data_IF_701947965565
#
_entry.id   IF_701947965565
#
_cell.length_a   1.000
_cell.length_b   1.000
_cell.length_c   1.000
_cell.angle_alpha   90.00
_cell.angle_beta   90.00
_cell.angle_gamma   90.00
#
_symmetry.space_group_name_H-M   'P 1'
#
loop_
_entity.id
_entity.type
_entity.pdbx_description
1 polymer ?
#
# COMPACT_ATOMS: atom_id res chain seq x y z
N UNK A 1 2.63 29.25 -55.40
CA UNK A 1 2.32 28.62 -54.50
C UNK A 1 3.58 27.27 -53.98
N UNK A 2 4.12 27.73 -52.90
CA UNK A 2 4.92 27.34 -51.67
C UNK A 2 4.36 26.27 -51.01
N UNK A 3 4.64 24.59 -51.29
CA UNK A 3 4.59 23.89 -50.65
C UNK A 3 5.77 23.54 -49.43
N UNK A 4 6.00 24.23 -48.34
CA UNK A 4 7.03 23.91 -47.41
C UNK A 4 6.61 22.66 -46.73
N UNK A 5 7.05 21.81 -47.17
CA UNK A 5 7.36 19.96 -46.37
C UNK A 5 8.24 20.31 -45.12
N UNK A 6 7.36 20.32 -43.84
CA UNK A 6 7.88 19.77 -42.61
C UNK A 6 7.83 18.53 -41.94
N UNK A 7 8.81 18.04 -42.43
CA UNK A 7 9.00 16.61 -41.56
C UNK A 7 10.00 16.80 -40.40
N UNK A 8 9.61 16.60 -39.57
CA UNK A 8 10.14 16.87 -38.05
C UNK A 8 8.72 15.69 -37.88
N UNK A 9 9.34 14.32 -37.65
CA UNK A 9 9.02 13.30 -36.86
C UNK A 9 10.38 13.09 -35.41
N UNK A 10 10.77 13.37 -34.61
CA UNK A 10 11.79 13.21 -33.67
C UNK A 10 10.79 11.94 -33.15
N UNK A 11 11.13 10.76 -33.57
CA UNK A 11 10.98 9.35 -32.84
C UNK A 11 12.36 9.13 -31.85
N UNK A 12 12.20 9.87 -30.50
CA UNK A 12 12.99 10.05 -29.52
C UNK A 12 12.03 8.79 -29.08
N UNK A 13 13.00 7.14 -29.59
CA UNK A 13 13.18 6.14 -28.60
C UNK A 13 13.57 6.18 -27.61
N UNK A 14 13.04 6.52 -26.37
CA UNK A 14 13.65 6.57 -25.33
C UNK A 14 13.88 4.92 -25.07
N UNK A 15 15.49 4.87 -25.35
CA UNK A 15 15.81 3.32 -24.80
C UNK A 15 14.77 3.56 -23.73
N UNK A 16 14.50 2.58 -23.05
CA UNK A 16 13.74 1.91 -22.09
C UNK A 16 14.93 1.27 -20.67
N UNK A 17 15.45 2.66 -19.69
CA UNK A 17 16.25 2.07 -19.03
C UNK A 17 16.00 0.75 -19.07
N UNK A 18 17.28 0.31 -17.61
CA UNK A 18 17.36 -1.14 -17.59
C UNK A 18 16.62 -1.26 -16.12
N UNK A 19 15.42 -2.13 -16.44
CA UNK A 19 14.37 -1.81 -15.49
C UNK A 19 14.41 -3.72 -14.75
N UNK A 20 14.09 -3.62 -13.69
CA UNK A 20 14.37 -4.51 -13.02
C UNK A 20 13.73 -4.84 -11.50
N UNK A 21 13.72 -5.60 -10.59
CA UNK A 21 13.50 -6.38 -9.22
C UNK A 21 14.10 -5.07 -8.30
N UNK A 22 13.29 -4.76 -7.29
CA UNK A 22 13.86 -4.07 -6.32
C UNK A 22 14.65 -5.12 -5.23
N UNK A 23 16.15 -4.97 -4.73
CA UNK A 23 16.42 -5.98 -3.99
C UNK A 23 15.76 -6.11 -2.81
N UNK A 24 15.69 -7.49 -2.66
CA UNK A 24 15.02 -7.98 -1.34
C UNK A 24 15.60 -8.98 -0.72
N UNK A 25 15.50 -9.48 0.38
CA UNK A 25 15.86 -10.59 1.42
C UNK A 25 15.32 -11.55 1.17
N UNK A 26 15.69 -12.48 1.86
CA UNK A 26 14.69 -13.83 1.99
C UNK A 26 13.40 -13.81 3.08
N UNK A 27 12.62 -14.49 2.42
CA UNK A 27 10.88 -14.28 3.33
C UNK A 27 10.80 -15.40 4.17
N UNK A 28 10.89 -15.09 5.35
CA UNK A 28 10.61 -16.62 6.49
C UNK A 28 8.90 -16.10 6.94
N UNK A 29 8.22 -17.36 6.75
CA UNK A 29 6.96 -17.33 7.35
C UNK A 29 7.01 -17.67 8.74
N UNK A 30 5.93 -17.09 9.30
CA UNK A 30 6.09 -17.58 11.31
C UNK A 30 6.53 -19.24 11.27
N UNK A 31 5.85 -20.15 10.48
CA UNK A 31 5.88 -21.17 10.93
C UNK A 31 7.09 -21.63 10.47
N UNK A 32 8.05 -21.26 9.72
CA UNK A 32 9.24 -21.61 9.33
C UNK A 32 10.45 -21.09 10.49
N UNK A 33 9.90 -20.45 10.74
CA UNK A 33 10.58 -18.69 12.16
C UNK A 33 10.39 -19.92 13.47
N UNK A 34 9.61 -20.77 13.60
CA UNK A 34 8.89 -21.08 14.81
C UNK A 34 7.91 -22.89 14.75
N UNK A 35 9.24 -23.36 14.16
CA UNK A 35 8.36 -24.44 13.88
C UNK A 35 7.94 -25.97 15.06
N UNK A 36 8.30 -25.52 15.86
CA UNK A 36 8.39 -26.11 17.28
C UNK A 36 6.60 -25.76 17.82
N UNK A 37 6.20 -24.50 17.52
CA UNK A 37 4.91 -24.10 17.90
C UNK A 37 3.54 -25.16 17.03
N UNK A 38 2.81 -25.29 18.27
CA UNK A 38 1.22 -26.55 18.16
C UNK A 38 0.16 -25.00 17.48
N UNK A 39 0.40 -23.95 17.72
CA UNK A 39 -1.04 -23.20 17.43
C UNK A 39 0.01 -21.93 16.74
N UNK A 40 -0.70 -21.42 15.17
CA UNK A 40 0.00 -20.30 14.67
C UNK A 40 -1.02 -18.98 14.68
N UNK A 41 -0.95 -17.96 14.25
CA UNK A 41 -1.36 -16.79 13.98
C UNK A 41 -2.27 -17.45 12.57
N UNK A 42 -3.82 -16.93 12.96
CA UNK A 42 -5.16 -17.13 12.36
C UNK A 42 -5.13 -16.60 10.91
N UNK A 43 -5.53 -16.88 9.85
CA UNK A 43 -5.59 -15.93 9.01
C UNK A 43 -7.27 -15.11 9.05
N UNK A 44 -7.38 -13.95 9.13
CA UNK A 44 -8.70 -13.47 9.23
C UNK A 44 -9.68 -13.55 8.37
N UNK A 45 -9.70 -14.14 7.14
CA UNK A 45 -10.67 -15.24 6.15
C UNK A 45 -11.34 -15.95 6.76
N UNK A 46 -10.81 -16.97 8.01
CA UNK A 46 -10.90 -18.46 8.27
C UNK A 46 -12.18 -18.34 8.65
N UNK A 47 -13.31 -19.12 8.20
CA UNK A 47 -14.56 -18.58 9.25
C UNK A 47 -15.42 -17.93 8.19
N UNK A 48 -15.06 -16.56 7.06
CA UNK A 48 -15.55 -15.42 6.50
C UNK A 48 -15.73 -15.82 4.92
N UNK A 49 -17.11 -15.88 4.24
CA UNK A 49 -17.71 -16.53 3.27
C UNK A 49 -18.02 -15.06 2.59
N UNK A 50 -17.43 -14.18 1.50
CA UNK A 50 -17.85 -12.84 0.93
C UNK A 50 -18.76 -12.92 0.11
N UNK A 51 -19.57 -12.59 0.18
CA UNK A 51 -20.61 -12.78 -1.35
C UNK A 51 -19.99 -12.26 -2.75
N UNK A 52 -20.43 -13.27 -3.40
CA UNK A 52 -19.92 -12.94 -5.00
C UNK A 52 -20.95 -11.97 -5.65
N UNK A 53 -20.75 -10.98 -6.86
CA UNK A 53 -21.54 -10.17 -7.69
C UNK A 53 -21.07 -10.41 -9.34
N UNK A 54 -22.56 -10.06 -10.15
CA UNK A 54 -21.29 -9.84 -11.30
C UNK A 54 -21.26 -8.31 -11.22
N UNK A 55 -20.64 -8.34 -12.55
CA UNK A 55 -19.35 -6.96 -12.90
C UNK A 55 -20.45 -6.43 -13.30
N UNK A 56 -21.55 -6.25 -13.96
CA UNK A 56 -22.84 -5.17 -13.54
C UNK A 56 -23.37 -4.49 -12.36
N UNK A 57 -22.96 -5.77 -11.27
CA UNK A 57 -23.67 -5.00 -9.84
C UNK A 57 -22.56 -4.63 -9.45
N UNK A 58 -21.29 -5.10 -9.56
CA UNK A 58 -20.24 -4.45 -9.10
C UNK A 58 -20.32 -2.77 -9.76
N UNK A 59 -20.17 -2.46 -10.53
CA UNK A 59 -20.32 -0.94 -11.06
C UNK A 59 -21.57 -0.20 -10.56
N UNK A 60 -22.53 -0.80 -10.38
CA UNK A 60 -23.83 -0.07 -9.82
C UNK A 60 -23.48 0.47 -8.38
N UNK A 61 -22.67 -0.74 -7.63
CA UNK A 61 -22.43 -0.64 -6.58
C UNK A 61 -21.30 0.77 -5.94
N UNK A 62 -20.19 0.90 -7.23
CA UNK A 62 -18.84 1.45 -7.59
C UNK A 62 -19.56 3.09 -7.45
N UNK A 63 -20.63 2.97 -8.59
CA UNK A 63 -20.93 4.23 -8.98
C UNK A 63 -21.93 5.10 -8.03
N UNK A 64 -22.43 3.92 -6.95
CA UNK A 64 -23.09 4.46 -5.41
C UNK A 64 -22.68 4.41 -4.68
N UNK A 65 -21.44 4.33 -4.36
CA UNK A 65 -20.41 4.71 -3.52
C UNK A 65 -20.02 6.02 -3.19
N UNK A 66 -20.31 6.28 -1.80
CA UNK A 66 -19.86 7.86 -1.42
C UNK A 66 -18.96 8.32 -1.85
N UNK A 67 -18.45 9.49 -2.69
CA UNK A 67 -17.26 9.72 -3.02
C UNK A 67 -16.92 11.35 -2.50
N UNK A 68 -17.89 11.72 -1.38
CA UNK A 68 -17.16 12.87 -0.69
C UNK A 68 -16.86 12.65 0.74
N UNK A 69 -15.40 12.28 0.63
CA UNK A 69 -15.22 12.39 1.95
C UNK A 69 -13.80 13.49 2.17
N UNK A 70 -14.03 13.97 3.12
CA UNK A 70 -13.15 15.59 4.04
C UNK A 70 -12.02 14.91 4.22
N UNK A 71 -11.79 13.93 4.81
CA UNK A 71 -11.23 13.14 5.46
C UNK A 71 -9.71 12.77 4.68
N UNK A 72 -8.92 12.14 5.61
CA UNK A 72 -7.23 11.80 4.98
C UNK A 72 -7.08 10.46 5.61
N UNK A 73 -8.48 9.48 6.36
CA UNK A 73 -7.71 8.55 6.59
C UNK A 73 -8.63 6.68 6.30
N UNK A 74 -7.66 6.74 5.21
CA UNK A 74 -8.04 5.39 4.32
C UNK A 74 -9.17 4.25 5.24
N UNK A 75 -8.93 3.97 6.67
CA UNK A 75 -9.25 2.63 7.50
C UNK A 75 -10.65 3.59 7.61
N UNK A 76 -11.10 4.41 7.85
CA UNK A 76 -12.50 5.29 7.88
C UNK A 76 -13.27 5.23 6.86
N UNK A 77 -12.51 5.39 5.52
CA UNK A 77 -13.49 5.30 4.26
C UNK A 77 -13.80 4.10 3.68
N UNK A 78 -12.92 3.08 3.71
CA UNK A 78 -12.84 2.32 3.84
C UNK A 78 -14.12 1.14 4.48
N UNK A 79 -14.21 1.23 5.90
CA UNK A 79 -14.62 1.05 6.52
C UNK A 79 -16.46 1.60 6.14
N UNK A 80 -16.70 2.72 5.59
CA UNK A 80 -17.71 3.35 5.49
C UNK A 80 -18.17 2.92 4.23
N UNK A 81 -17.51 2.35 3.27
CA UNK A 81 -17.86 1.74 1.86
C UNK A 81 -18.25 0.35 2.26
N UNK A 82 -17.45 -0.15 2.79
CA UNK A 82 -17.82 -1.51 3.38
C UNK A 82 -19.16 -1.69 3.71
N UNK A 83 -19.57 -1.01 5.27
CA UNK A 83 -20.38 -1.18 5.44
C UNK A 83 -22.12 -0.55 4.64
N UNK A 84 -21.71 0.06 3.65
CA UNK A 84 -22.77 0.80 2.63
C UNK A 84 -22.74 0.14 1.73
N UNK A 85 -21.51 -1.13 1.34
CA UNK A 85 -22.06 -2.33 0.66
C UNK A 85 -22.77 -3.28 1.22
N UNK A 86 -22.54 -3.68 2.42
CA UNK A 86 -23.90 -4.45 3.12
C UNK A 86 -25.13 -4.16 3.64
N UNK A 87 -25.12 -2.88 4.01
CA UNK A 87 -26.84 -2.03 3.88
C UNK A 87 -27.62 -2.10 2.81
N UNK A 88 -26.48 -1.51 2.02
CA UNK A 88 -27.91 -0.85 0.74
C UNK A 88 -27.59 -2.00 -0.12
N UNK A 89 -26.53 -3.38 -0.82
CA UNK A 89 -26.45 -3.97 -1.69
C UNK A 89 -26.23 -5.49 -0.70
N UNK A 90 -26.70 -5.73 0.06
CA UNK A 90 -26.54 -6.96 0.87
C UNK A 90 -25.35 -7.56 1.05
N UNK A 91 -24.35 -7.32 0.52
CA UNK A 91 -22.70 -7.69 0.24
C UNK A 91 -22.02 -7.62 1.15
N UNK A 92 -21.50 -8.87 1.56
CA UNK A 92 -19.98 -9.33 2.68
C UNK A 92 -19.09 -9.03 1.84
N UNK A 93 -18.58 -7.76 1.99
CA UNK A 93 -17.40 -7.89 0.95
C UNK A 93 -16.22 -7.91 1.75
N UNK A 94 -15.15 -8.05 1.38
CA UNK A 94 -13.86 -8.11 2.48
C UNK A 94 -13.22 -6.79 2.14
N UNK A 95 -11.74 -6.53 3.36
CA UNK A 95 -10.70 -5.82 3.09
C UNK A 95 -9.76 -5.87 2.22
N UNK A 96 -8.76 -5.51 1.96
CA UNK A 96 -7.63 -5.47 1.18
C UNK A 96 -6.67 -4.50 2.08
N UNK A 97 -5.38 -4.75 2.39
CA UNK A 97 -4.77 -4.00 3.59
C UNK A 97 -3.12 -4.46 2.68
N UNK A 98 -2.17 -3.11 2.36
CA UNK A 98 -1.32 -3.00 2.09
C UNK A 98 -0.49 -2.61 3.37
N UNK A 99 0.76 -3.41 3.59
CA UNK A 99 1.54 -3.07 4.75
C UNK A 99 3.14 -2.41 4.01
N UNK A 100 3.15 -0.98 4.33
CA UNK A 100 4.81 -0.98 4.27
C UNK A 100 5.62 -1.31 5.28
N UNK A 101 6.83 -1.73 4.71
CA UNK A 101 7.55 -2.22 5.78
C UNK A 101 8.65 -1.07 6.13
N UNK A 102 9.55 -1.24 7.73
CA UNK A 102 10.74 -0.45 7.62
C UNK A 102 11.57 -0.50 6.50
N UNK A 103 11.33 -1.50 5.93
CA UNK A 103 12.60 -1.57 4.70
C UNK A 103 12.36 -0.09 3.72
N UNK A 104 10.76 -0.22 3.28
CA UNK A 104 10.21 0.72 2.66
C UNK A 104 10.47 1.96 3.07
N UNK A 105 10.12 2.43 4.32
CA UNK A 105 10.14 3.37 5.04
C UNK A 105 11.32 4.19 5.37
N UNK A 106 12.07 3.47 5.81
CA UNK A 106 13.86 3.53 6.02
C UNK A 106 14.51 4.01 4.54
N UNK A 107 14.09 2.94 3.75
CA UNK A 107 15.18 3.54 2.06
C UNK A 107 14.62 4.20 1.02
N UNK A 108 13.74 4.63 1.15
CA UNK A 108 12.75 5.42 0.19
C UNK A 108 11.87 6.48 0.73
N UNK A 109 10.65 5.86 1.83
CA UNK A 109 9.87 6.89 2.14
C UNK A 109 10.45 8.14 2.93
N UNK A 110 11.73 7.80 3.94
CA UNK A 110 12.55 8.63 4.59
C UNK A 110 13.50 9.69 3.46
N UNK A 111 13.13 9.54 2.30
CA UNK A 111 13.49 10.57 1.65
C UNK A 111 12.50 12.10 1.58
N UNK A 112 11.61 11.90 2.06
CA UNK A 112 10.67 12.98 1.85
C UNK A 112 11.58 14.47 2.77
N UNK A 113 12.01 14.24 3.77
CA UNK A 113 12.53 15.23 4.78
C UNK A 113 13.91 15.74 3.85
N UNK A 114 14.39 15.28 3.13
CA UNK A 114 15.52 16.09 2.27
C UNK A 114 15.53 16.94 1.51
N UNK A 115 16.54 18.15 0.93
CA UNK A 115 16.60 19.26 0.60
C UNK A 115 16.57 18.81 -0.93
N UNK A 116 14.92 18.93 -1.26
CA UNK A 116 14.13 18.67 -2.53
C UNK A 116 15.11 19.63 -3.62
N UNK A 117 15.68 20.86 -3.03
CA UNK A 117 16.25 21.55 -3.83
C UNK A 117 16.64 21.53 -4.85
N UNK A 118 18.06 20.08 -4.33
CA UNK A 118 19.27 20.16 -4.83
C UNK A 118 19.28 18.92 -6.10
N UNK A 119 17.31 18.48 -5.58
CA UNK A 119 17.45 17.52 -7.18
C UNK A 119 16.55 18.34 -8.20
N UNK A 120 16.42 19.49 -8.20
CA UNK A 120 16.01 20.48 -8.98
C UNK A 120 16.31 20.33 -10.32
N UNK A 121 15.86 19.46 -11.57
CA UNK A 121 16.37 19.67 -12.93
C UNK A 121 17.73 17.98 -12.87
N UNK A 122 17.66 17.33 -11.93
CA UNK A 122 17.93 16.12 -11.63
C UNK A 122 17.14 15.02 -12.09
N UNK A 123 15.93 15.12 -11.27
CA UNK A 123 14.99 14.59 -11.77
C UNK A 123 13.56 14.92 -12.22
N UNK A 124 12.35 14.57 -13.22
CA UNK A 124 11.82 15.20 -13.35
C UNK A 124 10.93 15.64 -12.62
N UNK A 125 10.04 16.81 -12.89
CA UNK A 125 8.74 17.74 -12.83
C UNK A 125 7.95 16.92 -11.51
N UNK A 126 7.79 16.03 -11.84
CA UNK A 126 6.21 15.43 -11.56
C UNK A 126 7.06 14.21 -9.66
N UNK A 127 8.37 14.25 -9.64
CA UNK A 127 8.35 13.42 -8.91
C UNK A 127 9.28 14.30 -7.81
N UNK A 128 9.71 15.51 -8.37
CA UNK A 128 10.10 16.09 -7.58
C UNK A 128 8.77 17.10 -7.18
N UNK A 129 7.74 17.56 -7.50
CA UNK A 129 6.74 17.93 -7.01
C UNK A 129 6.21 16.57 -5.74
N UNK A 130 5.54 15.50 -6.39
CA UNK A 130 5.39 14.42 -5.79
C UNK A 130 6.14 14.83 -4.43
N UNK A 131 7.58 14.37 -4.29
CA UNK A 131 8.80 14.99 -2.86
C UNK A 131 8.14 16.10 -1.81
N UNK A 132 7.13 17.04 -2.86
CA UNK A 132 7.02 18.28 -1.52
C UNK A 132 5.55 17.95 -1.22
N UNK A 133 5.15 16.61 -1.39
CA UNK A 133 3.84 16.33 -0.94
C UNK A 133 3.51 14.30 -0.36
N UNK A 134 5.30 14.36 -0.27
CA UNK A 134 5.50 13.10 0.56
C UNK A 134 4.92 12.75 1.81
N UNK A 135 3.81 11.95 2.01
CA UNK A 135 2.79 11.62 3.06
C UNK A 135 3.10 9.61 3.46
N UNK A 136 4.30 9.95 4.60
CA UNK A 136 4.84 8.33 4.88
C UNK A 136 3.21 7.73 5.41
N UNK A 137 3.36 6.23 4.68
CA UNK A 137 2.42 5.80 4.82
C UNK A 137 3.15 4.37 5.45
N UNK A 138 1.88 3.50 6.91
CA UNK A 138 2.40 2.56 7.23
C UNK A 138 1.67 1.53 6.69
N UNK A 139 0.73 2.11 6.15
CA UNK A 139 -0.29 0.97 5.96
C UNK A 139 -1.42 1.77 4.92
N UNK A 140 -2.13 1.00 3.85
CA UNK A 140 -3.76 1.63 3.12
C UNK A 140 -4.63 0.58 3.32
N UNK A 141 -5.61 0.90 3.02
CA UNK A 141 -6.99 -0.09 2.93
C UNK A 141 -7.98 0.03 1.98
N UNK A 142 -8.89 -0.75 1.75
CA UNK A 142 -9.74 -0.10 0.69
C UNK A 142 -10.18 -1.88 0.71
N UNK A 143 -12.10 -1.19 0.40
CA UNK A 143 -12.95 -2.67 0.38
C UNK A 143 -12.53 -3.44 -0.88
N UNK A 144 -12.69 -5.13 -0.95
CA UNK A 144 -12.65 -5.84 -2.06
C UNK A 144 -13.62 -6.90 -2.01
N UNK A 145 -14.12 -6.82 -3.24
CA UNK A 145 -15.38 -7.70 -3.93
C UNK A 145 -14.70 -8.73 -4.35
N UNK A 146 -15.51 -9.96 -3.90
CA UNK A 146 -15.83 -10.83 -5.42
C UNK A 146 -16.36 -10.89 -6.35
N UNK A 147 -16.25 -11.34 -7.77
CA UNK A 147 -16.89 -11.20 -8.63
C UNK A 147 -17.46 -13.13 -9.05
N UNK A 148 -18.63 -13.24 -9.88
CA UNK A 148 -19.10 -14.20 -9.93
C UNK A 148 -18.16 -15.60 -10.60
N UNK A 149 -17.43 -14.90 -11.41
CA UNK A 149 -16.15 -15.82 -12.26
C UNK A 149 -14.76 -16.08 -11.18
N UNK A 150 -14.65 -15.43 -9.84
CA UNK A 150 -14.10 -15.73 -8.96
C UNK A 150 -12.83 -15.16 -8.64
N UNK A 151 -12.52 -13.54 -9.62
CA UNK A 151 -11.84 -13.24 -9.64
C UNK A 151 -12.17 -11.52 -8.69
N UNK A 152 -10.90 -11.24 -8.25
CA UNK A 152 -11.35 -9.87 -7.13
C UNK A 152 -11.19 -8.13 -7.35
N UNK A 153 -12.12 -7.31 -6.85
CA UNK A 153 -11.49 -5.95 -7.61
C UNK A 153 -11.56 -5.16 -5.94
N UNK A 154 -11.06 -4.19 -6.34
CA UNK A 154 -10.29 -3.23 -5.55
C UNK A 154 -11.31 -2.34 -5.48
N UNK A 155 -12.21 -1.47 -4.60
CA UNK A 155 -13.41 -0.64 -4.44
C UNK A 155 -12.48 0.70 -3.94
N UNK A 156 -11.47 1.72 -4.37
CA UNK A 156 -10.82 2.87 -3.78
C UNK A 156 -11.05 4.08 -4.54
N UNK A 157 -12.55 4.69 -4.26
CA UNK A 157 -12.29 6.00 -4.86
C UNK A 157 -11.94 7.32 -4.63
N UNK A 158 -10.36 7.01 -3.61
CA UNK A 158 -9.86 8.22 -3.36
C UNK A 158 -8.61 8.20 -3.50
N UNK A 159 -7.96 7.02 -4.05
CA UNK A 159 -7.02 6.84 -4.26
C UNK A 159 -6.83 6.70 -5.88
N UNK A 160 -5.90 8.42 -5.94
CA UNK A 160 -5.38 8.56 -7.54
C UNK A 160 -4.22 7.85 -8.11
N UNK A 161 -4.79 6.29 -8.73
CA UNK A 161 -3.54 5.41 -9.00
C UNK A 161 -3.38 5.43 -10.46
N UNK A 162 -1.85 5.61 -11.35
CA UNK A 162 -1.87 5.44 -12.63
C UNK A 162 -2.72 3.31 -12.86
N UNK A 163 -3.84 3.23 -12.74
CA UNK A 163 -4.25 2.25 -13.35
C UNK A 163 -4.01 1.48 -14.42
N UNK A 164 -3.45 1.90 -15.62
CA UNK A 164 -3.62 1.50 -16.71
C UNK A 164 -2.12 1.34 -17.09
N UNK A 165 -0.87 1.65 -16.13
CA UNK A 165 0.38 1.96 -16.20
C UNK A 165 1.26 0.25 -16.46
N UNK A 166 1.30 -0.07 -17.75
CA UNK A 166 1.81 -1.73 -17.12
C UNK A 166 3.70 -1.01 -17.11
N UNK A 167 3.85 -1.88 -16.54
CA UNK A 167 5.47 -1.70 -16.28
C UNK A 167 5.96 -2.66 -17.10
N UNK A 168 7.51 -2.00 -18.15
CA UNK A 168 7.53 -0.71 -17.32
C UNK A 168 6.84 0.52 -18.06
N UNK A 169 6.73 1.54 -17.20
CA UNK A 169 5.46 2.41 -18.08
C UNK A 169 6.29 3.70 -17.85
N UNK A 170 6.24 4.27 -18.72
CA UNK A 170 6.31 5.65 -19.55
C UNK A 170 6.27 6.74 -17.86
N UNK A 171 6.98 7.73 -17.65
CA UNK A 171 6.39 8.73 -16.59
C UNK A 171 5.45 9.50 -17.07
N UNK A 172 5.19 9.25 -18.19
CA UNK A 172 3.39 9.79 -18.20
C UNK A 172 2.11 8.52 -18.37
N UNK A 173 2.43 7.71 -18.59
CA UNK A 173 1.58 6.79 -17.66
C UNK A 173 1.58 6.48 -16.67
N UNK A 174 2.62 6.55 -15.54
CA UNK A 174 2.53 6.78 -14.10
C UNK A 174 1.94 7.76 -13.23
N UNK A 175 1.40 8.46 -14.08
CA UNK A 175 0.32 9.78 -13.80
C UNK A 175 -0.92 9.94 -14.61
N UNK A 176 -1.13 8.68 -15.22
CA UNK A 176 -2.67 8.87 -16.02
C UNK A 176 -3.79 7.74 -15.01
N UNK A 177 -4.79 9.29 -14.33
CA UNK A 177 -4.61 8.48 -13.22
C UNK A 177 -6.65 8.11 -13.80
N UNK A 178 -7.01 7.25 -13.73
CA UNK A 178 -8.59 6.67 -13.87
C UNK A 178 -9.15 5.79 -12.50
N UNK A 179 -10.49 6.52 -12.35
CA UNK A 179 -10.80 5.88 -11.25
C UNK A 179 -11.88 4.94 -11.51
N UNK A 180 -11.80 3.94 -11.19
CA UNK A 180 -12.63 2.30 -11.51
C UNK A 180 -12.12 1.32 -10.40
N UNK A 181 -13.23 0.24 -10.04
CA UNK A 181 -12.98 -0.99 -9.66
C UNK A 181 -11.72 -1.36 -10.56
N UNK A 182 -10.56 -1.99 -9.65
CA UNK A 182 -9.06 -2.42 -10.23
C UNK A 182 -9.48 -3.81 -9.28
N UNK A 183 -7.75 -4.10 -10.54
CA UNK A 183 -7.63 -5.77 -9.75
C UNK A 183 -7.01 -5.75 -8.55
N UNK A 184 -6.23 -6.46 -8.10
CA UNK A 184 -5.33 -6.81 -6.50
C UNK A 184 -3.98 -5.93 -7.00
N UNK A 185 -3.65 -6.76 -8.23
CA UNK A 185 -2.36 -6.15 -8.60
C UNK A 185 -2.00 -4.40 -9.28
N UNK A 186 -3.36 -4.56 -10.11
CA UNK A 186 -3.56 -3.19 -10.43
C UNK A 186 -3.45 -1.96 -9.61
N UNK A 187 -3.89 -2.08 -8.65
CA UNK A 187 -4.31 -1.24 -6.80
C UNK A 187 -2.93 -1.59 -6.42
N UNK A 188 -2.35 -2.49 -6.17
CA UNK A 188 -0.70 -2.64 -5.29
C UNK A 188 0.40 -1.96 -6.23
N UNK A 189 0.14 -2.22 -7.42
CA UNK A 189 1.14 -1.54 -8.14
C UNK A 189 1.23 0.28 -8.42
N UNK A 190 -0.35 0.49 -8.38
CA UNK A 190 -0.64 2.37 -8.52
C UNK A 190 0.14 2.72 -6.92
N UNK A 191 -0.23 1.53 -5.87
CA UNK A 191 0.14 1.99 -4.26
C UNK A 191 1.90 2.19 -4.43
N UNK A 192 2.55 1.11 -5.21
CA UNK A 192 4.35 0.70 -4.64
C UNK A 192 4.95 2.01 -5.56
N UNK A 193 4.41 2.29 -6.92
CA UNK A 193 4.58 3.43 -8.13
C UNK A 193 5.43 5.08 -7.35
N UNK A 194 4.81 4.73 -5.86
CA UNK A 194 5.35 6.27 -5.33
C UNK A 194 6.55 6.08 -5.38
N UNK A 195 6.99 4.41 -4.36
CA UNK A 195 8.58 3.87 -3.95
C UNK A 195 9.17 3.59 -4.89
N UNK A 196 8.84 3.20 -5.80
CA UNK A 196 9.29 3.57 -7.51
C UNK A 196 10.05 4.78 -7.75
N UNK A 197 9.21 5.64 -7.77
CA UNK A 197 9.67 7.33 -7.86
C UNK A 197 10.70 8.06 -6.71
N UNK A 198 10.31 7.25 -5.73
CA UNK A 198 11.17 8.03 -4.86
C UNK A 198 12.55 7.33 -4.39
N UNK A 199 12.81 5.75 -5.07
CA UNK A 199 13.77 5.09 -5.18
C UNK A 199 14.32 6.37 -6.76
N UNK A 200 14.15 6.56 -7.70
CA UNK A 200 14.61 7.33 -8.82
C UNK A 200 15.30 8.73 -7.93
N UNK A 201 13.99 9.52 -6.71
CA UNK A 201 14.96 10.50 -6.42
C UNK A 201 16.27 9.62 -5.11
N UNK A 202 16.04 9.27 -4.86
CA UNK A 202 17.21 8.25 -4.18
C UNK A 202 18.23 8.40 -4.75
N UNK A 203 18.60 7.44 -5.52
CA UNK A 203 19.28 7.24 -6.65
C UNK A 203 20.12 8.84 -7.20
N UNK A 204 19.88 9.52 -7.42
CA UNK A 204 19.84 10.79 -7.83
C UNK A 204 20.61 11.08 -7.08
N UNK A 205 20.13 11.46 -5.30
CA UNK A 205 20.53 11.90 -4.15
C UNK A 205 21.97 11.26 -4.20
N UNK A 206 22.00 9.82 -3.78
CA UNK A 206 23.34 9.48 -3.86
C UNK A 206 24.35 9.67 -4.37
N UNK A 207 23.99 9.85 -6.26
CA UNK A 207 24.95 10.42 -6.57
C UNK A 207 25.79 11.49 -6.34
N UNK A 208 24.62 12.18 -5.94
CA UNK A 208 25.11 13.54 -5.46
C UNK A 208 26.43 13.61 -4.18
N UNK A 209 25.30 13.18 -3.14
CA UNK A 209 26.35 13.07 -2.36
C UNK A 209 27.65 11.98 -2.35
N UNK A 210 28.13 10.83 -3.01
CA UNK A 210 29.01 9.90 -3.42
C UNK A 210 30.08 11.06 -4.51
N UNK A 211 29.93 12.33 -5.56
CA UNK A 211 30.68 13.12 -6.19
C UNK A 211 31.00 14.48 -4.74
N UNK A 212 30.38 14.21 -4.31
CA UNK A 212 30.61 15.09 -2.76
C UNK A 212 32.04 14.72 -1.84
N UNK A 213 31.46 13.43 -1.57
CA UNK A 213 31.93 12.88 -1.03
C UNK A 213 33.47 13.07 -1.52
N UNK A 214 33.25 12.47 -2.53
CA UNK A 214 34.69 11.90 -3.58
C UNK A 214 35.99 13.59 -3.46
N UNK A 215 35.27 14.60 -3.83
CA UNK A 215 35.50 16.01 -4.17
C UNK A 215 36.36 16.89 -2.52
N UNK A 216 36.01 16.33 -1.02
CA UNK A 216 36.26 16.66 -0.53
C UNK A 216 37.08 15.20 0.27
N UNK A 217 37.52 14.24 -0.17
CA UNK A 217 38.48 12.94 -0.01
C UNK A 217 37.82 12.36 1.19
N UNK A 218 36.69 12.12 1.27
CA UNK A 218 36.01 11.72 2.01
C UNK A 218 36.04 10.02 2.19
N UNK A 219 36.86 9.32 1.53
CA UNK A 219 36.48 8.12 0.75
C UNK A 219 35.65 7.39 1.94
N UNK A 220 35.70 6.85 3.08
CA UNK A 220 35.27 6.40 3.57
C UNK A 220 33.70 6.52 3.94
N UNK A 221 33.13 7.45 3.50
CA UNK A 221 32.16 8.38 3.24
C UNK A 221 31.61 7.50 1.89
N UNK A 222 32.20 7.89 1.27
CA UNK A 222 32.06 7.37 -0.49
C UNK A 222 31.74 5.74 -0.46
N UNK A 223 33.05 5.47 0.29
CA UNK A 223 32.38 3.47 0.29
C UNK A 223 31.42 3.44 0.83
N UNK A 224 30.60 3.67 1.97
CA UNK A 224 29.67 3.77 2.61
C UNK A 224 28.44 3.70 1.60
N UNK A 225 28.35 5.16 0.88
CA UNK A 225 27.42 5.42 -0.16
C UNK A 225 27.31 4.79 -1.34
N UNK A 226 28.70 4.18 -2.15
CA UNK A 226 28.85 3.25 -3.34
C UNK A 226 28.18 2.08 -2.68
N UNK A 227 28.32 1.25 -1.33
CA UNK A 227 27.23 0.23 -0.79
C UNK A 227 26.39 0.01 -0.93
N UNK A 228 25.64 1.25 -0.32
CA UNK A 228 24.05 1.45 -0.28
C UNK A 228 23.73 1.58 -1.63
N UNK A 229 24.13 2.40 -2.72
CA UNK A 229 23.84 2.30 -4.11
C UNK A 229 23.64 0.93 -5.05
N UNK A 230 24.68 -0.11 -4.60
CA UNK A 230 24.67 -1.28 -4.83
C UNK A 230 23.74 -2.12 -4.49
N UNK A 231 23.80 -2.21 -3.31
CA UNK A 231 22.64 -2.55 -2.28
C UNK A 231 20.91 -2.54 -2.68
N UNK A 232 20.79 -1.03 -3.50
CA UNK A 232 19.69 -1.04 -4.11
C UNK A 232 19.19 -1.06 -5.09
N UNK A 233 20.28 -1.66 -5.71
CA UNK A 233 20.05 -2.01 -7.06
C UNK A 233 20.52 -0.96 -8.21
N UNK A 234 20.71 -0.18 -7.79
CA UNK A 234 20.86 1.39 -8.23
C UNK A 234 22.39 1.62 -9.30
N UNK A 235 22.96 0.36 -9.49
CA UNK A 235 23.76 0.51 -10.21
C UNK A 235 23.47 -0.55 -11.20
N UNK A 236 22.69 -1.66 -11.41
CA UNK A 236 22.02 -2.22 -11.99
C UNK A 236 20.92 -1.62 -12.96
N UNK A 237 20.42 -1.24 -12.37
CA UNK A 237 18.83 -0.90 -12.98
C UNK A 237 18.41 1.03 -12.43
N UNK A 238 17.65 1.45 -14.10
CA UNK A 238 17.44 2.66 -14.11
C UNK A 238 15.58 2.80 -13.68
N UNK A 239 15.06 1.91 -13.45
CA UNK A 239 13.87 1.45 -12.83
C UNK A 239 13.51 0.55 -11.84
N UNK A 240 13.11 0.84 -11.15
CA UNK A 240 12.59 -0.76 -10.36
C UNK A 240 11.35 -1.03 -10.47
N UNK A 241 10.89 -2.61 -10.29
CA UNK A 241 8.89 -3.10 -9.62
C UNK A 241 9.47 -3.41 -8.55
N UNK A 242 8.46 -2.64 -7.42
CA UNK A 242 8.30 -3.17 -6.19
C UNK A 242 7.13 -3.97 -6.39
N UNK A 243 6.94 -4.94 -5.95
CA UNK A 243 6.01 -5.84 -5.80
C UNK A 243 5.50 -6.90 -4.34
N UNK A 244 4.26 -6.15 -3.81
CA UNK A 244 3.87 -6.54 -2.68
C UNK A 244 3.73 -8.11 -2.91
N UNK A 245 4.06 -8.40 -1.27
CA UNK A 245 4.16 -10.02 -1.46
C UNK A 245 2.12 -10.42 -0.38
N UNK A 246 1.55 -11.43 -0.92
CA UNK A 246 0.50 -11.87 -0.32
C UNK A 246 0.84 -12.41 1.31
N UNK A 247 0.63 -12.25 1.82
CA UNK A 247 0.86 -12.38 3.68
C UNK A 247 -0.76 -13.30 4.49
N UNK A 248 -0.89 -14.21 4.93
CA UNK A 248 -2.03 -15.05 5.22
C UNK A 248 -2.07 -14.43 6.84
N UNK A 249 -0.98 -13.76 7.20
CA UNK A 249 -1.21 -12.94 8.87
C UNK A 249 -0.48 -12.03 8.37
N UNK A 250 -0.72 -10.43 9.46
CA UNK A 250 -0.03 -9.71 9.73
C UNK A 250 0.78 -9.91 10.74
N UNK A 251 1.32 -11.06 11.07
CA UNK A 251 2.23 -11.68 11.75
C UNK A 251 3.70 -12.35 10.89
N UNK A 252 3.15 -12.79 9.62
CA UNK A 252 4.11 -13.03 8.70
C UNK A 252 5.08 -11.54 8.74
N UNK A 253 4.09 -10.40 8.06
CA UNK A 253 4.24 -9.12 7.93
C UNK A 253 5.09 -8.72 8.82
N UNK A 254 5.02 -8.54 10.10
CA UNK A 254 5.73 -7.90 11.13
C UNK A 254 7.36 -8.53 11.44
N UNK A 255 6.92 -9.86 10.97
CA UNK A 255 8.51 -10.46 11.48
C UNK A 255 9.43 -10.71 10.12
N UNK A 256 8.55 -9.59 9.23
CA UNK A 256 9.75 -9.82 7.68
C UNK A 256 9.52 -8.30 7.26
N UNK A 257 9.67 -7.62 8.02
CA UNK A 257 9.60 -5.87 7.86
C UNK A 257 10.71 -5.20 7.29
N UNK A 258 11.88 -5.84 7.78
CA UNK A 258 13.51 -5.94 7.34
C UNK A 258 13.86 -6.81 6.18
N UNK A 259 12.91 -7.10 5.56
CA UNK A 259 13.50 -7.90 4.14
C UNK A 259 12.59 -7.78 3.00
N UNK A 260 11.23 -7.43 3.34
CA UNK A 260 10.79 -7.01 1.87
C UNK A 260 10.13 -5.70 1.87
N UNK A 261 9.94 -5.07 0.47
CA UNK A 261 8.98 -3.53 1.00
C UNK A 261 7.80 -3.44 1.44
N UNK A 262 7.39 -4.32 1.08
CA UNK A 262 5.39 -4.37 1.27
C UNK A 262 5.12 -5.98 1.49
N UNK A 263 3.65 -5.67 1.69
CA UNK A 263 2.64 -7.16 1.82
C UNK A 263 1.62 -6.54 1.51
N UNK A 264 0.75 -7.72 1.11
CA UNK A 264 -0.70 -7.28 1.63
C UNK A 264 -1.62 -8.78 2.31
N UNK A 265 -2.68 -7.92 2.93
CA UNK A 265 -2.99 -9.15 3.90
C UNK A 265 -4.53 -8.88 3.10
N UNK A 266 -5.63 -9.87 3.36
CA UNK A 266 -7.09 -9.59 3.12
C UNK A 266 -8.22 -10.09 4.05
N UNK A 267 -9.03 -9.41 5.08
CA UNK A 267 -9.43 -9.67 6.01
C UNK A 267 -10.84 -9.48 5.47
N UNK A 268 -11.59 -10.27 6.46
CA UNK A 268 -13.52 -9.55 7.02
C UNK A 268 -13.67 -8.02 6.99
N UNK A 269 -14.42 -7.92 6.33
CA UNK A 269 -15.34 -6.34 5.83
C UNK A 269 -15.63 -5.67 7.28
N UNK A 270 -15.33 -6.42 8.42
CA UNK A 270 -15.42 -5.59 10.17
C UNK A 270 -13.84 -5.06 10.70
N UNK A 271 -13.15 -5.99 9.69
CA UNK A 271 -11.15 -5.29 10.81
C UNK A 271 -11.63 -3.83 10.16
N UNK A 272 -11.21 -2.85 11.00
CA UNK A 272 -11.26 -1.38 11.08
C UNK A 272 -10.08 -0.72 10.64
N UNK A 273 -8.69 -1.49 10.78
CA UNK A 273 -7.29 -1.04 10.84
C UNK A 273 -6.43 -1.98 10.94
N UNK A 274 -5.36 -1.54 10.93
CA UNK A 274 -4.16 -2.52 11.05
C UNK A 274 -4.13 -3.12 12.29
N UNK A 275 -4.40 -2.71 13.01
CA UNK A 275 -4.03 -2.25 14.37
C UNK A 275 -5.47 -3.70 15.14
N UNK A 276 -6.35 -3.95 14.33
CA UNK A 276 -6.74 -4.92 14.56
C UNK A 276 -6.52 -6.69 13.77
N UNK A 277 -5.83 -6.34 12.80
CA UNK A 277 -5.31 -7.72 12.71
C UNK A 277 -3.86 -7.79 13.14
N UNK A 278 -3.06 -6.93 14.18
CA UNK A 278 -2.26 -7.08 14.50
C UNK A 278 -2.63 -7.75 16.25
N UNK A 279 -3.69 -7.30 16.64
CA UNK A 279 -4.73 -7.85 17.90
C UNK A 279 -4.74 -9.20 17.55
N UNK A 280 -5.72 -9.41 16.52
CA UNK A 280 -6.25 -11.11 16.49
C UNK A 280 -5.27 -12.05 16.07
N UNK A 281 -3.50 -11.53 15.58
CA UNK A 281 -2.70 -12.01 15.63
C UNK A 281 -1.92 -12.70 17.11
N UNK A 282 -2.34 -11.18 17.54
CA UNK A 282 -1.10 -11.18 18.52
C UNK A 282 -1.96 -11.38 20.48
N UNK A 283 -3.17 -10.99 20.05
CA UNK A 283 -3.52 -10.38 21.27
C UNK A 283 -3.60 -9.57 22.12
N UNK A 284 -3.87 -9.41 23.30
CA UNK A 284 -3.22 -8.45 24.53
C UNK A 284 -1.28 -8.49 24.49
N UNK A 285 -0.70 -8.17 23.51
CA UNK A 285 0.94 -7.96 24.11
C UNK A 285 1.14 -6.89 25.02
N UNK A 286 0.07 -6.31 25.69
CA UNK A 286 1.02 -4.90 26.19
C UNK A 286 1.55 -3.53 24.81
N UNK A 287 1.70 -4.40 24.00
CA UNK A 287 3.33 -3.48 22.49
C UNK A 287 2.18 -2.27 22.25
N UNK A 288 2.74 -1.96 21.34
CA UNK A 288 2.42 -0.33 20.71
C UNK A 288 2.36 -1.05 18.96
N UNK A 289 1.09 -1.58 18.70
CA UNK A 289 0.30 -2.11 17.67
C UNK A 289 0.74 -1.10 16.04
N UNK A 290 1.25 0.46 16.48
CA UNK A 290 1.99 1.29 15.49
C UNK A 290 3.07 0.94 15.00
N UNK A 291 3.61 -0.17 15.71
CA UNK A 291 4.99 -0.73 15.06
C UNK A 291 5.31 -1.78 14.90
N UNK A 292 5.92 -2.56 13.89
CA UNK A 292 5.96 -4.21 14.11
C UNK A 292 6.46 -4.74 15.61
N UNK A 293 5.58 -5.91 15.65
CA UNK A 293 5.94 -6.19 17.09
C UNK A 293 7.53 -7.01 16.97
N UNK A 294 8.45 -7.12 18.48
CA UNK A 294 9.03 -7.82 18.54
C UNK A 294 9.06 -9.17 18.49
N UNK A 295 10.19 -10.08 18.75
CA UNK A 295 10.25 -11.55 18.48
C UNK A 295 9.39 -12.20 19.40
N UNK A 296 9.76 -11.49 20.80
CA UNK A 296 9.18 -11.90 22.09
C UNK A 296 7.51 -12.10 22.25
N UNK A 297 6.55 -11.52 21.25
CA UNK A 297 5.52 -11.61 20.87
C UNK A 297 4.90 -12.92 20.43
N UNK A 298 5.28 -13.72 19.48
CA UNK A 298 5.78 -14.79 18.74
C UNK A 298 5.65 -15.50 19.74
N UNK A 299 4.31 -16.20 20.58
CA UNK A 299 4.06 -17.01 21.43
C UNK A 299 2.62 -18.08 20.84
N UNK A 300 3.10 -19.22 21.57
CA UNK A 300 1.39 -19.52 21.10
C UNK A 300 0.46 -19.15 22.12
N UNK A 301 0.66 -18.64 23.29
CA UNK A 301 -0.47 -17.96 24.13
C UNK A 301 -0.66 -16.58 23.20
N UNK A 302 -0.07 -15.95 22.85
CA UNK A 302 -0.41 -14.39 22.46
C UNK A 302 -1.53 -14.98 20.83
N UNK A 303 -0.86 -16.07 20.16
CA UNK A 303 -2.11 -16.77 19.05
C UNK A 303 -3.03 -17.25 19.73
N UNK A 304 -3.23 -17.78 20.78
CA UNK A 304 -4.30 -18.27 21.24
C UNK A 304 -5.06 -17.36 21.62
N UNK A 305 -4.61 -16.36 22.15
CA UNK A 305 -5.36 -14.88 22.64
C UNK A 305 -6.17 -13.98 21.50
N UNK A 306 -5.13 -13.94 20.85
CA UNK A 306 -5.41 -13.24 19.46
C UNK A 306 -6.76 -13.83 18.55
N UNK A 307 -6.60 -15.52 18.54
CA UNK A 307 -7.98 -15.95 17.91
C UNK A 307 -8.95 -15.96 18.54
N UNK A 308 -8.58 -16.04 19.61
CA UNK A 308 -9.78 -16.51 20.52
C UNK A 308 -10.74 -15.10 21.27
N UNK A 309 -10.36 -14.03 20.98
CA UNK A 309 -10.67 -12.72 21.84
C UNK A 309 -10.79 -11.58 20.82
N UNK A 310 -9.88 -11.31 19.83
CA UNK A 310 -9.41 -10.73 18.60
C UNK A 310 -10.09 -10.87 17.48
N UNK A 311 -10.97 -11.96 17.13
CA UNK A 311 -11.67 -12.51 15.47
C UNK A 311 -13.01 -11.24 15.38
N UNK A 312 -13.10 -10.15 14.98
CA UNK A 312 -14.01 -9.24 14.63
C UNK A 312 -14.68 -10.28 13.71
N UNK A 313 -16.42 -10.50 14.03
CA UNK A 313 -17.17 -10.85 13.12
C UNK A 313 -18.37 -10.33 12.94
N UNK A 314 -18.32 -9.15 13.70
CA UNK A 314 -19.62 -7.82 13.41
C UNK A 314 -19.15 -6.77 12.90
N UNK A 315 -19.91 -5.96 13.07
CA UNK A 315 -19.95 -4.46 13.31
C UNK A 315 -19.16 -3.51 14.51
N UNK A 316 -18.35 -3.01 14.70
CA UNK A 316 -18.42 -2.18 16.02
C UNK A 316 -18.71 -0.88 15.63
N UNK A 317 -20.06 -0.31 16.37
CA UNK A 317 -20.41 0.87 16.08
C UNK A 317 -20.08 2.27 16.64
N UNK A 318 -19.04 2.04 17.40
CA UNK A 318 -18.13 2.73 17.61
C UNK A 318 -17.08 2.94 16.84
N UNK A 319 -16.67 1.86 15.89
CA UNK A 319 -15.95 2.60 14.84
C UNK A 319 -16.34 3.01 13.52
N UNK A 320 -17.95 2.63 13.22
CA UNK A 320 -18.59 3.44 12.08
C UNK A 320 -18.72 4.55 12.62
N UNK A 321 -19.18 4.74 13.77
CA UNK A 321 -19.16 6.62 14.57
C UNK A 321 -18.15 6.95 14.30
N UNK A 322 -16.60 6.91 14.78
CA UNK A 322 -15.64 7.32 14.25
C UNK A 322 -14.98 7.34 12.72
N UNK A 323 -15.39 6.52 12.21
CA UNK A 323 -15.62 6.33 10.48
C UNK A 323 -16.21 7.41 9.59
N UNK A 324 -17.48 7.69 10.13
CA UNK A 324 -18.53 8.95 9.79
C UNK A 324 -17.78 10.58 9.89
N UNK A 325 -16.63 9.88 10.60
CA UNK A 325 -15.75 11.54 10.36
C UNK A 325 -15.02 11.79 9.52
N UNK A 326 -14.75 11.00 8.86
CA UNK A 326 -14.55 11.13 7.19
C UNK A 326 -15.09 11.41 6.42
N UNK A 327 -16.79 11.76 6.23
CA UNK A 327 -17.89 12.00 5.80
C UNK A 327 -17.82 13.54 5.83
N UNK A 328 -18.08 14.05 4.14
CA UNK A 328 -18.51 15.77 4.35
C UNK A 328 -19.50 16.10 5.03
N UNK A 329 -19.06 17.19 5.82
CA UNK A 329 -20.36 18.42 6.48
C UNK A 329 -21.36 18.76 6.18
N UNK A 330 -22.46 17.72 6.09
CA UNK A 330 -23.86 17.83 5.40
C UNK A 330 -24.56 16.52 4.68
N UNK A 331 -23.60 15.62 4.73
CA UNK A 331 -24.26 13.58 4.28
C UNK A 331 -24.75 13.26 5.58
N UNK A 332 -26.10 13.82 5.72
CA UNK A 332 -26.94 13.42 7.48
C UNK A 332 -27.06 11.26 7.10
N UNK A 333 -27.14 10.54 5.95
CA UNK A 333 -27.44 9.62 5.94
C UNK A 333 -26.76 8.29 6.40
N UNK A 334 -25.54 8.11 6.11
CA UNK A 334 -24.95 7.42 6.76
C UNK A 334 -25.06 7.68 8.36
N UNK A 335 -24.50 8.60 9.22
CA UNK A 335 -24.86 9.26 10.14
C UNK A 335 -26.30 8.68 10.86
N UNK A 336 -27.04 8.79 10.46
CA UNK A 336 -28.77 8.46 10.65
C UNK A 336 -28.83 6.82 10.39
N UNK A 337 -28.42 6.49 10.23
CA UNK A 337 -28.17 4.68 10.16
C UNK A 337 -27.67 4.10 11.02
N UNK A 338 -26.39 4.45 11.63
CA UNK A 338 -24.96 3.65 12.67
C UNK A 338 -26.00 4.36 13.96
N UNK A 339 -26.99 5.52 14.06
CA UNK A 339 -27.91 5.79 14.91
C UNK A 339 -29.29 4.85 15.21
N UNK A 340 -29.63 4.42 14.41
CA UNK A 340 -30.94 3.62 14.31
C UNK A 340 -30.59 1.85 14.95
N UNK A 341 -29.16 1.50 14.59
CA UNK A 341 -29.16 0.13 15.22
C UNK A 341 -28.55 -0.09 16.46
N UNK A 342 -28.82 0.59 17.51
CA UNK A 342 -28.86 1.63 18.91
C UNK A 342 -30.37 0.80 19.51
#
# INVERSE_FOLDING_TARGET
>A
MKILLWSMAILSAHAFGNAGPIPERNIVSVQDAYPNMSVYPRNPMERYTPSSVSESRLYSIWNSMNAEMDGKDCYRRAHVWAYDMYEYFGVRSMKIFIHYTNKFNRELDGMADMKKRDLRNLIDYRTYRMLGYNKTWDYHVAPLVQLDNGEYRVLDKELILAYDAGFPYSQDAAWNLQKRPAKIEEWLDGLTIRGELLWQARKQRIRLDMNKARSRGRTAQYNTLLAKYRELGMDRYDQIDIKCKKADSIADVDLNHSNAYCFYTIAPMYYYNEIDLRAQAFGSSNMNYAIPVNNSVYTEQNFIDGRNRYTTTDWIYAELRDAAREIKRGSRDFRRRIERER
#
